data_IF_935514704305
#
_entry.id   IF_935514704305
#
_cell.length_a   1.000
_cell.length_b   1.000
_cell.length_c   1.000
_cell.angle_alpha   90.00
_cell.angle_beta   90.00
_cell.angle_gamma   90.00
#
_symmetry.space_group_name_H-M   'P 1'
#
loop_
_entity.id
_entity.type
_entity.pdbx_description
1 polymer ?
#
# COMPACT_ATOMS: atom_id res chain seq x y z
N UNK A 1 -12.14 -10.49 1.56
CA UNK A 1 -10.79 -9.02 1.10
C UNK A 1 -11.07 -8.62 0.07
N UNK A 2 -11.30 -7.26 -0.26
CA UNK A 2 -11.50 -7.11 -1.88
C UNK A 2 -10.29 -7.61 -2.45
N UNK A 3 -10.86 -7.63 -4.24
CA UNK A 3 -10.13 -7.95 -5.05
C UNK A 3 -9.03 -6.82 -5.38
N UNK A 4 -9.45 -5.75 -5.07
CA UNK A 4 -8.14 -4.85 -5.27
C UNK A 4 -7.58 -4.85 -4.24
N UNK A 5 -7.71 -5.02 -2.88
CA UNK A 5 -6.83 -5.06 -2.13
C UNK A 5 -5.55 -6.57 -2.15
N UNK A 6 -6.42 -7.48 -2.34
CA UNK A 6 -5.53 -8.46 -2.99
C UNK A 6 -4.46 -8.29 -4.18
N UNK A 7 -5.36 -7.78 -5.11
CA UNK A 7 -3.61 -7.25 -6.21
C UNK A 7 -2.73 -6.21 -5.79
N UNK A 8 -3.14 -5.55 -4.78
CA UNK A 8 -2.09 -4.75 -4.05
C UNK A 8 -1.42 -5.25 -3.26
N UNK A 9 -1.74 -6.10 -2.45
CA UNK A 9 -1.03 -7.14 -1.67
C UNK A 9 -0.26 -8.11 -2.86
N UNK A 10 -0.78 -8.72 -4.05
CA UNK A 10 0.25 -9.06 -4.83
C UNK A 10 1.55 -8.68 -5.53
N UNK A 11 1.12 -7.49 -6.04
CA UNK A 11 1.90 -6.17 -6.31
C UNK A 11 3.06 -6.24 -5.47
N UNK A 12 2.76 -5.61 -3.99
CA UNK A 12 3.63 -5.51 -2.87
C UNK A 12 4.71 -6.52 -2.65
N UNK A 13 4.10 -8.00 -2.75
CA UNK A 13 5.43 -9.17 -2.57
C UNK A 13 6.10 -9.49 -3.84
N UNK A 14 5.41 -8.84 -4.66
CA UNK A 14 6.44 -9.37 -6.08
C UNK A 14 7.63 -8.28 -6.18
N UNK A 15 7.44 -6.56 -5.59
CA UNK A 15 8.63 -5.91 -5.33
C UNK A 15 9.45 -6.02 -4.49
N UNK A 16 8.89 -6.81 -3.85
CA UNK A 16 9.87 -6.86 -2.35
C UNK A 16 10.95 -8.64 -3.14
N UNK A 17 10.63 -9.04 -4.15
CA UNK A 17 11.36 -9.51 -4.45
C UNK A 17 12.14 -9.74 -5.51
N UNK A 18 12.50 -8.03 -5.88
CA UNK A 18 12.90 -7.77 -6.73
C UNK A 18 14.64 -6.89 -5.82
N UNK A 19 14.12 -6.80 -4.80
CA UNK A 19 15.30 -6.45 -3.55
C UNK A 19 15.40 -4.88 -3.66
N UNK A 20 15.26 -3.97 -4.98
CA UNK A 20 15.16 -2.43 -5.02
C UNK A 20 14.60 -1.98 -4.12
N UNK A 21 13.70 -2.39 -3.58
CA UNK A 21 12.88 -1.82 -2.46
C UNK A 21 12.34 -2.80 -1.54
N UNK A 22 11.83 -2.49 -0.21
CA UNK A 22 11.44 -2.85 0.82
C UNK A 22 10.04 -2.40 0.95
N UNK A 23 8.86 -3.52 0.68
CA UNK A 23 7.65 -2.51 0.99
C UNK A 23 6.89 -3.49 2.30
N UNK A 24 6.20 -2.74 3.11
CA UNK A 24 5.55 -3.64 4.02
C UNK A 24 4.27 -3.52 3.93
N UNK A 25 3.27 -4.07 3.99
CA UNK A 25 1.76 -3.98 4.21
C UNK A 25 1.22 -4.82 5.45
N UNK A 26 0.01 -3.85 5.93
CA UNK A 26 -1.30 -4.18 6.95
C UNK A 26 -2.63 -4.27 6.77
N UNK A 27 -3.26 -5.33 6.63
CA UNK A 27 -4.49 -5.23 6.50
C UNK A 27 -5.55 -5.26 7.93
N UNK A 28 -6.37 -4.58 8.38
CA UNK A 28 -6.89 -4.74 9.57
C UNK A 28 -8.66 -4.66 9.28
N UNK A 29 -9.21 -6.08 8.97
CA UNK A 29 -10.24 -6.47 9.29
C UNK A 29 -11.57 -5.72 10.00
N UNK A 30 -11.03 -5.59 10.92
CA UNK A 30 -12.37 -5.01 11.79
C UNK A 30 -12.24 -3.60 11.63
N UNK A 31 -11.17 -2.95 11.95
CA UNK A 31 -11.48 -1.45 11.63
C UNK A 31 -10.96 -1.02 9.96
N UNK A 32 -11.48 -2.12 9.09
CA UNK A 32 -11.45 -1.99 7.19
C UNK A 32 -10.50 -1.01 7.56
N UNK A 33 -9.41 -1.08 7.94
CA UNK A 33 -8.26 -0.32 7.30
C UNK A 33 -6.98 -0.89 6.67
N UNK A 34 -6.23 -0.36 5.35
CA UNK A 34 -4.86 -1.48 4.86
C UNK A 34 -3.51 -0.33 4.47
N UNK A 35 -2.26 -0.66 4.99
CA UNK A 35 -1.33 0.22 5.00
C UNK A 35 -0.10 -0.18 3.95
N UNK A 36 0.60 0.65 3.71
CA UNK A 36 1.55 0.08 2.66
C UNK A 36 2.37 1.37 3.28
N UNK A 37 3.66 0.74 3.52
CA UNK A 37 4.86 1.57 3.53
C UNK A 37 6.31 0.68 2.67
N UNK A 38 6.50 1.74 1.77
CA UNK A 38 7.85 1.44 0.52
C UNK A 38 8.91 2.02 1.12
N UNK A 39 9.96 1.52 1.25
CA UNK A 39 11.37 1.76 1.59
C UNK A 39 12.21 2.00 0.03
N UNK A 40 13.32 2.33 -0.28
CA UNK A 40 14.37 2.57 -1.26
C UNK A 40 15.59 1.18 -0.77
N UNK A 41 15.30 0.20 -1.18
CA UNK A 41 16.44 -0.77 -0.97
C UNK A 41 16.40 -1.49 0.08
N UNK A 42 17.25 -2.18 1.07
CA UNK A 42 17.07 -2.91 2.37
C UNK A 42 16.46 -1.90 3.39
N UNK A 43 15.50 -2.22 3.93
CA UNK A 43 14.90 -1.38 5.73
C UNK A 43 15.70 -1.76 6.43
N UNK A 44 15.93 -0.25 6.76
CA UNK A 44 16.89 -0.31 8.37
C UNK A 44 15.79 0.67 9.66
N UNK A 45 16.52 0.32 11.11
CA UNK A 45 15.26 1.31 11.45
C UNK A 45 15.86 3.04 11.66
N UNK A 46 14.91 3.58 11.74
CA UNK A 46 14.90 4.79 11.86
C UNK A 46 14.76 5.68 9.87
N UNK A 47 15.48 4.82 9.37
CA UNK A 47 14.52 4.93 7.91
C UNK A 47 13.36 5.86 7.63
N UNK A 48 13.27 6.27 7.28
CA UNK A 48 11.87 7.44 6.15
C UNK A 48 11.42 6.57 5.17
N UNK A 49 10.04 6.09 5.08
CA UNK A 49 9.26 5.56 3.82
C UNK A 49 9.30 6.54 2.24
N UNK A 50 9.77 6.07 1.13
CA UNK A 50 9.55 6.82 0.31
C UNK A 50 7.82 6.87 -0.26
N UNK A 51 7.25 5.68 0.01
CA UNK A 51 5.63 6.01 0.15
C UNK A 51 5.25 5.70 1.49
N UNK A 52 3.98 6.21 1.85
CA UNK A 52 3.39 6.08 3.27
C UNK A 52 1.98 6.09 2.96
N UNK A 53 1.08 4.84 2.78
CA UNK A 53 -0.59 5.39 2.46
C UNK A 53 -1.01 4.63 3.32
N UNK A 54 -1.91 4.88 3.93
CA UNK A 54 -3.29 4.63 4.46
C UNK A 54 -4.33 4.61 4.10
N UNK A 55 -4.91 3.41 3.77
CA UNK A 55 -6.64 3.55 3.37
C UNK A 55 -7.76 2.61 4.17
N UNK A 56 -8.41 3.31 4.07
CA UNK A 56 -9.75 3.11 5.18
C UNK A 56 -11.26 2.81 4.18
N UNK A 57 -11.80 1.64 4.57
CA UNK A 57 -13.09 1.63 3.56
C UNK A 57 -14.21 1.30 4.94
N UNK A 58 -14.68 2.55 5.41
CA UNK A 58 -15.63 2.88 6.35
C UNK A 58 -17.36 1.99 5.89
N UNK A 59 -17.39 2.52 4.33
CA UNK A 59 -18.55 2.36 4.16
C UNK A 59 -18.98 0.54 3.28
N UNK A 60 -17.52 0.22 3.75
CA UNK A 60 -17.42 -0.96 2.28
C UNK A 60 -17.78 -1.23 0.88
N UNK A 61 -18.05 0.08 0.73
CA UNK A 61 -17.73 0.18 -0.95
C UNK A 61 -16.80 0.31 -1.53
N UNK A 62 -15.51 1.47 -0.87
CA UNK A 62 -14.66 2.01 -1.55
C UNK A 62 -13.21 2.18 -0.35
N UNK A 63 -12.39 1.67 -0.85
CA UNK A 63 -10.79 2.43 -0.57
C UNK A 63 -10.74 3.76 -0.62
N UNK A 64 -10.43 4.45 0.90
CA UNK A 64 -9.90 5.63 0.52
C UNK A 64 -8.70 6.18 1.50
N UNK A 65 -8.37 7.19 1.27
CA UNK A 65 -7.24 7.74 1.80
C UNK A 65 -7.27 8.01 3.12
N UNK A 66 -7.07 7.79 4.35
CA UNK A 66 -7.18 8.18 5.81
C UNK A 66 -7.29 9.48 6.28
N UNK A 67 -5.87 10.27 5.36
CA UNK A 67 -5.45 11.33 5.20
C UNK A 67 -6.42 12.08 3.99
N UNK A 68 -7.88 12.63 4.49
CA UNK A 68 -8.42 13.68 3.23
C UNK A 68 -7.81 14.35 2.16
N UNK A 69 -6.43 14.42 2.32
CA UNK A 69 -5.63 15.80 1.62
C UNK A 69 -5.63 15.07 0.30
N UNK A 70 -4.99 14.46 0.22
CA UNK A 70 -4.72 13.11 -1.15
C UNK A 70 -5.60 12.11 -1.20
N UNK A 71 -6.88 12.11 -1.73
CA UNK A 71 -7.31 11.07 -2.41
C UNK A 71 -6.85 10.46 -3.17
N UNK A 72 -6.05 9.21 -3.75
CA UNK A 72 -5.70 8.37 -4.15
C UNK A 72 -6.70 7.26 -4.56
N UNK A 73 -7.52 7.22 -5.21
CA UNK A 73 -7.72 5.58 -5.98
C UNK A 73 -7.22 4.76 -5.90
N UNK A 74 -7.85 3.52 -5.37
CA UNK A 74 -7.18 2.13 -5.71
C UNK A 74 -6.46 1.71 -6.98
N UNK A 75 -7.06 2.45 -8.48
CA UNK A 75 -6.09 2.44 -9.01
C UNK A 75 -5.00 2.69 -9.68
N UNK A 76 -5.42 4.27 -8.75
CA UNK A 76 -4.03 4.94 -9.13
C UNK A 76 -2.86 4.50 -7.97
N UNK A 77 -3.26 3.99 -7.27
CA UNK A 77 -2.10 3.15 -6.27
C UNK A 77 -1.61 2.08 -7.33
N UNK A 78 -2.52 1.15 -7.79
CA UNK A 78 -2.20 -0.10 -8.64
C UNK A 78 -1.06 0.41 -9.05
N UNK A 79 -1.15 1.78 -10.25
CA UNK A 79 -0.82 2.05 -11.34
C UNK A 79 0.90 2.98 -10.62
N UNK A 80 0.94 3.26 -9.58
CA UNK A 80 2.22 3.96 -8.91
C UNK A 80 2.87 2.68 -8.30
N UNK A 81 2.38 1.47 -8.10
CA UNK A 81 3.15 0.59 -7.92
C UNK A 81 3.84 -0.65 -8.94
N UNK A 82 3.11 -0.49 -9.97
CA UNK A 82 3.85 -1.29 -11.24
C UNK A 82 4.88 -0.20 -11.64
N UNK A 83 4.92 0.95 -11.35
CA UNK A 83 6.02 1.72 -11.61
C UNK A 83 7.51 1.34 -11.06
N UNK A 84 6.94 0.72 -9.95
CA UNK A 84 8.10 -0.16 -8.80
C UNK A 84 8.62 -1.62 -9.36
N UNK A 85 7.97 -2.17 -10.28
CA UNK A 85 8.46 -3.21 -11.04
C UNK A 85 9.74 -2.95 -11.87
#
# INVERSE_FOLDING_TARGET
MNEQITAIAALLLEINGKEKYTAFFDFSGHVRTFSIRIYSGKWSQGKAPLFNLSLQNKDGQQWRNWDNAHAMSGDSILSFLTTLL
#
